data_IF_670069617921
#
_entry.id   IF_670069617921
#
_cell.length_a   1.000
_cell.length_b   1.000
_cell.length_c   1.000
_cell.angle_alpha   90.00
_cell.angle_beta   90.00
_cell.angle_gamma   90.00
#
_symmetry.space_group_name_H-M   'P 1'
#
loop_
_entity.id
_entity.type
_entity.pdbx_description
1 polymer ?
#
# COMPACT_ATOMS: atom_id res chain seq x y z
N UNK A 1 17.32 9.84 18.60
CA UNK A 1 17.61 10.20 17.19
C UNK A 1 18.06 9.24 16.35
N UNK A 2 19.54 8.79 16.59
CA UNK A 2 19.67 7.92 15.12
C UNK A 2 19.22 6.31 15.60
N UNK A 3 19.08 6.12 16.86
CA UNK A 3 17.94 4.96 17.44
C UNK A 3 16.55 5.07 16.04
N UNK A 4 16.00 6.08 16.41
CA UNK A 4 14.78 6.71 16.31
C UNK A 4 14.92 7.01 14.60
N UNK A 5 15.76 6.80 13.60
CA UNK A 5 15.99 6.77 11.93
C UNK A 5 16.40 8.40 11.68
N UNK A 6 16.11 9.10 12.85
CA UNK A 6 16.20 10.99 12.30
C UNK A 6 17.35 11.50 12.05
N UNK A 7 17.91 11.51 11.39
CA UNK A 7 19.37 11.93 10.96
C UNK A 7 19.69 13.72 11.09
N UNK A 8 20.54 14.76 11.81
CA UNK A 8 20.20 15.85 12.03
C UNK A 8 21.45 16.06 11.64
N UNK A 9 21.35 16.57 10.35
CA UNK A 9 22.69 17.43 9.60
C UNK A 9 22.70 19.07 10.07
N UNK A 10 22.58 19.60 10.88
CA UNK A 10 22.90 20.96 11.90
C UNK A 10 21.92 20.87 13.16
N UNK A 11 23.16 20.97 13.95
CA UNK A 11 22.86 20.79 15.49
C UNK A 11 21.94 21.92 15.84
N UNK A 12 21.87 22.96 15.26
CA UNK A 12 21.35 24.57 15.51
C UNK A 12 19.74 24.20 15.12
N UNK A 13 19.26 23.05 13.94
CA UNK A 13 18.13 22.75 13.92
C UNK A 13 17.05 21.93 15.28
N UNK A 14 17.83 21.80 16.31
CA UNK A 14 17.26 21.51 17.44
C UNK A 14 16.70 22.31 18.14
N UNK A 15 16.89 23.08 18.52
CA UNK A 15 16.17 24.42 19.05
C UNK A 15 15.07 25.03 18.28
N UNK A 16 15.24 25.14 17.08
CA UNK A 16 14.51 25.61 16.20
C UNK A 16 12.83 24.53 16.13
N UNK A 17 13.39 23.02 16.01
CA UNK A 17 12.36 21.95 16.09
C UNK A 17 11.26 22.68 17.30
N UNK A 18 11.76 23.05 18.50
CA UNK A 18 11.08 22.93 19.43
C UNK A 18 10.28 23.52 19.69
N UNK A 19 10.12 25.11 18.80
CA UNK A 19 9.80 26.06 19.03
C UNK A 19 8.66 26.90 17.64
N UNK A 20 8.48 25.49 16.54
CA UNK A 20 7.39 25.94 15.55
C UNK A 20 6.18 25.29 16.08
N UNK A 21 5.78 26.67 15.15
CA UNK A 21 4.13 26.80 15.36
C UNK A 21 3.45 26.24 14.37
N UNK A 22 3.87 26.46 13.39
CA UNK A 22 3.23 25.34 11.89
C UNK A 22 3.96 24.45 11.11
N UNK A 23 3.72 23.54 10.66
CA UNK A 23 4.25 22.77 10.00
C UNK A 23 3.41 22.34 8.51
N UNK A 24 4.32 23.34 7.11
CA UNK A 24 3.97 22.49 6.32
C UNK A 24 4.42 21.28 5.54
N UNK A 25 3.49 20.65 5.57
CA UNK A 25 3.86 19.13 5.22
C UNK A 25 3.65 18.84 3.45
N UNK A 26 4.30 18.12 2.66
CA UNK A 26 3.83 17.73 1.54
C UNK A 26 2.71 16.24 1.68
N UNK A 27 2.08 16.09 0.77
CA UNK A 27 0.97 14.87 0.92
C UNK A 27 1.68 13.67 0.68
N UNK A 28 2.48 13.39 -0.79
CA UNK A 28 2.99 12.04 -1.11
C UNK A 28 4.57 11.90 -0.52
N UNK A 29 4.50 10.71 -0.19
CA UNK A 29 5.84 10.60 0.47
C UNK A 29 6.28 11.37 1.54
N UNK A 30 5.38 11.69 2.34
CA UNK A 30 5.50 11.77 3.44
C UNK A 30 4.48 12.01 4.28
N UNK A 31 3.05 12.49 4.34
CA UNK A 31 2.01 11.69 4.90
C UNK A 31 1.61 10.31 4.59
N UNK A 32 1.46 10.25 3.19
CA UNK A 32 1.69 8.68 2.45
C UNK A 32 2.32 7.94 2.23
N UNK A 33 2.56 6.83 2.19
CA UNK A 33 3.78 6.01 1.84
C UNK A 33 3.84 5.39 0.38
N UNK A 34 3.23 6.54 -0.42
CA UNK A 34 3.79 6.50 -1.85
C UNK A 34 3.08 5.35 -3.04
N UNK A 35 2.25 4.81 -1.70
CA UNK A 35 1.57 3.24 -2.74
C UNK A 35 0.08 3.82 -2.88
N UNK A 36 0.06 2.88 -4.33
CA UNK A 36 -1.46 3.07 -4.42
C UNK A 36 -2.29 2.24 -3.63
N UNK A 37 -3.40 1.85 -3.63
CA UNK A 37 -4.10 1.17 -2.63
C UNK A 37 -5.83 1.33 -3.34
N UNK A 38 -6.36 -0.40 -3.29
CA UNK A 38 -7.61 -0.17 -3.44
C UNK A 38 -8.59 -0.14 -2.07
N UNK A 39 -9.35 1.45 -2.34
CA UNK A 39 -9.82 1.45 -1.18
C UNK A 39 -11.92 1.11 -1.53
N UNK A 40 -11.67 0.94 -2.69
CA UNK A 40 -13.87 0.34 -3.30
C UNK A 40 -13.07 -0.43 -4.21
N UNK A 41 -14.20 -1.39 -4.40
CA UNK A 41 -14.57 -2.01 -5.92
C UNK A 41 -16.04 -2.07 -6.01
N UNK A 42 -16.69 -2.30 -6.85
CA UNK A 42 -17.63 -2.77 -7.19
C UNK A 42 -18.01 -4.22 -7.49
N UNK A 43 -18.82 -5.21 -6.77
CA UNK A 43 -19.37 -6.50 -7.51
C UNK A 43 -21.09 -6.04 -7.92
N UNK A 44 -20.78 -6.26 -8.99
CA UNK A 44 -22.31 -6.17 -9.66
C UNK A 44 -22.91 -4.64 -9.42
N UNK A 45 -24.01 -4.88 -8.56
CA UNK A 45 -24.24 -3.38 -8.40
C UNK A 45 -24.12 -3.17 -6.74
N UNK A 46 -23.14 -3.55 -5.91
CA UNK A 46 -22.68 -3.42 -4.95
C UNK A 46 -21.60 -2.81 -4.77
N UNK A 47 -21.52 -1.69 -4.10
CA UNK A 47 -20.25 -0.81 -3.60
C UNK A 47 -19.47 -1.62 -2.68
N UNK A 48 -18.82 -2.31 -2.88
CA UNK A 48 -17.24 -2.77 -1.44
C UNK A 48 -16.57 -2.12 -0.92
N UNK A 49 -16.33 -1.84 0.41
CA UNK A 49 -15.43 -0.70 0.68
C UNK A 49 -13.56 -2.18 1.46
N UNK A 50 -12.87 -1.53 2.00
CA UNK A 50 -11.63 -1.93 2.28
C UNK A 50 -12.34 -2.72 3.23
N UNK A 51 -11.53 -4.04 3.55
CA UNK A 51 -12.16 -5.48 4.88
C UNK A 51 -13.06 -5.88 4.50
N UNK A 52 -13.91 -5.47 3.03
CA UNK A 52 -15.64 -6.32 3.31
C UNK A 52 -15.21 -7.63 2.33
N UNK A 53 -14.12 -8.22 2.13
CA UNK A 53 -13.58 -9.31 1.43
C UNK A 53 -14.59 -10.79 2.26
N UNK A 54 -14.80 -10.45 3.36
CA UNK A 54 -15.49 -11.73 3.49
C UNK A 54 -17.25 -11.30 3.63
N UNK A 55 -17.47 -10.49 2.88
CA UNK A 55 -18.95 -10.70 2.33
C UNK A 55 -19.12 -11.70 0.54
N UNK A 56 -17.69 -11.57 0.55
CA UNK A 56 -18.06 -11.87 -1.32
C UNK A 56 -18.27 -13.65 -0.61
N UNK A 57 -18.88 -14.15 -1.64
CA UNK A 57 -19.29 -15.47 -2.03
C UNK A 57 -18.12 -16.37 -2.22
N UNK A 58 -17.51 -17.49 -1.74
CA UNK A 58 -16.44 -18.07 -1.91
C UNK A 58 -16.03 -18.72 -3.35
N UNK A 59 -16.98 -18.76 -3.89
CA UNK A 59 -16.92 -18.93 -5.79
C UNK A 59 -16.71 -18.10 -6.56
N UNK A 60 -17.19 -17.03 -6.16
CA UNK A 60 -16.66 -15.38 -6.87
C UNK A 60 -15.13 -15.15 -6.31
N UNK A 61 -14.98 -15.40 -5.51
CA UNK A 61 -13.82 -15.04 -4.79
C UNK A 61 -12.79 -15.94 -5.29
N UNK A 62 -12.93 -17.05 -5.69
CA UNK A 62 -11.99 -18.51 -6.84
C UNK A 62 -12.16 -17.58 -8.09
N UNK A 63 -13.44 -17.08 -8.73
CA UNK A 63 -13.65 -16.89 -9.74
C UNK A 63 -12.90 -15.75 -9.72
N UNK A 64 -12.24 -14.78 -9.23
CA UNK A 64 -11.59 -13.61 -8.86
C UNK A 64 -9.63 -13.90 -8.55
N UNK A 65 -9.67 -14.62 -8.07
CA UNK A 65 -8.43 -15.20 -8.57
C UNK A 65 -7.49 -15.80 -9.58
N UNK A 66 -8.76 -16.62 -10.37
CA UNK A 66 -8.87 -17.44 -11.04
C UNK A 66 -8.10 -16.13 -12.66
N UNK A 67 -8.88 -15.45 -12.60
CA UNK A 67 -9.14 -13.99 -13.54
C UNK A 67 -7.69 -13.18 -13.20
N UNK A 68 -7.21 -13.16 -12.02
CA UNK A 68 -5.97 -12.49 -11.32
C UNK A 68 -4.86 -13.40 -12.16
N UNK A 69 -5.09 -14.98 -12.25
CA UNK A 69 -3.61 -15.32 -12.47
C UNK A 69 -3.80 -15.33 -13.62
N UNK A 70 -4.17 -14.56 -14.43
CA UNK A 70 -4.04 -14.54 -16.28
C UNK A 70 -3.58 -13.72 -16.21
N UNK A 71 -3.13 -12.59 -15.59
CA UNK A 71 -2.48 -11.80 -15.91
C UNK A 71 -0.81 -11.91 -16.17
N UNK A 72 -0.46 -11.90 -17.37
CA UNK A 72 0.58 -12.21 -17.98
C UNK A 72 1.90 -11.32 -18.24
N UNK A 73 1.47 -10.02 -17.64
CA UNK A 73 2.38 -8.82 -17.29
C UNK A 73 3.19 -8.73 -15.97
N UNK A 74 2.87 -9.21 -15.06
CA UNK A 74 3.83 -8.75 -13.92
C UNK A 74 3.77 -10.11 -12.87
N UNK A 75 4.12 -10.24 -12.08
CA UNK A 75 4.68 -11.46 -11.48
C UNK A 75 4.56 -11.04 -10.13
N UNK A 76 3.94 -11.75 -8.99
CA UNK A 76 4.06 -12.17 -7.31
C UNK A 76 4.96 -13.21 -7.28
N UNK A 77 6.07 -12.03 -6.09
CA UNK A 77 6.59 -13.37 -5.76
C UNK A 77 7.34 -12.92 -4.42
N UNK A 78 7.19 -14.32 -3.80
CA UNK A 78 7.57 -14.53 -2.21
C UNK A 78 8.96 -14.71 -2.20
N UNK A 79 9.65 -13.86 -1.34
CA UNK A 79 11.46 -14.61 -1.20
C UNK A 79 11.28 -15.19 0.01
N UNK A 80 12.18 -16.43 -0.04
CA UNK A 80 12.44 -16.92 1.21
C UNK A 80 13.09 -16.84 2.19
N UNK A 81 13.79 -15.36 2.37
CA UNK A 81 14.24 -14.49 3.51
C UNK A 81 13.57 -13.60 4.35
N UNK A 82 12.02 -12.98 3.16
CA UNK A 82 11.11 -11.84 3.52
C UNK A 82 9.47 -12.60 3.47
N UNK A 83 9.26 -12.18 4.97
CA UNK A 83 7.82 -12.59 5.12
C UNK A 83 6.77 -11.83 4.30
N UNK A 84 7.20 -10.61 3.55
CA UNK A 84 6.79 -9.84 2.52
C UNK A 84 6.84 -9.97 1.18
N UNK A 85 5.62 -9.95 0.22
CA UNK A 85 5.39 -10.32 -1.02
C UNK A 85 5.59 -9.22 -1.52
N UNK A 86 6.73 -9.59 -2.62
CA UNK A 86 6.86 -8.51 -4.11
C UNK A 86 6.23 -8.54 -5.00
N UNK A 87 5.52 -7.17 -5.83
CA UNK A 87 5.00 -7.32 -6.52
C UNK A 87 5.82 -6.33 -7.86
N UNK A 88 5.69 -6.88 -8.60
CA UNK A 88 6.41 -5.88 -10.11
C UNK A 88 5.09 -5.31 -10.81
N UNK A 89 5.35 -3.85 -11.46
CA UNK A 89 4.31 -3.61 -12.32
C UNK A 89 4.15 -1.75 -11.60
N UNK A 90 3.41 -0.88 -12.34
CA UNK A 90 3.46 0.53 -12.11
C UNK A 90 2.69 0.28 -10.72
N UNK A 91 2.42 1.59 -9.93
CA UNK A 91 1.45 2.11 -8.95
C UNK A 91 0.46 1.28 -8.54
N UNK A 92 -0.34 1.23 -10.03
CA UNK A 92 -1.63 0.73 -9.85
C UNK A 92 -1.62 -0.57 -10.24
N UNK A 93 -1.03 -1.49 -10.55
CA UNK A 93 -0.82 -2.71 -10.87
C UNK A 93 -0.63 -3.61 -9.25
N UNK A 94 0.31 -2.94 -8.73
CA UNK A 94 0.60 -3.32 -7.43
C UNK A 94 -0.51 -3.20 -6.69
N UNK A 95 -1.25 -2.06 -6.97
CA UNK A 95 -2.35 -1.85 -5.40
C UNK A 95 -3.59 -3.17 -6.45
N UNK A 96 -3.88 -3.29 -7.12
CA UNK A 96 -4.77 -4.22 -7.83
C UNK A 96 -4.00 -5.70 -7.29
N UNK A 97 -3.28 -5.80 -7.48
CA UNK A 97 -2.69 -7.26 -7.49
C UNK A 97 -2.37 -7.48 -5.68
N UNK A 98 -2.03 -6.42 -5.28
CA UNK A 98 -1.60 -6.45 -3.27
C UNK A 98 -3.39 -7.17 -2.88
N UNK A 99 -4.35 -6.22 -3.75
CA UNK A 99 -5.71 -6.35 -3.11
C UNK A 99 -6.53 -7.77 -3.74
N UNK A 100 -6.32 -8.53 -4.84
CA UNK A 100 -6.50 -9.62 -5.40
C UNK A 100 -5.96 -10.79 -4.40
N UNK A 101 -5.08 -10.36 -4.05
CA UNK A 101 -4.04 -12.10 -3.09
C UNK A 101 -4.10 -11.99 -1.87
N UNK A 102 -5.13 -10.51 -1.37
CA UNK A 102 -5.41 -10.91 0.28
C UNK A 102 -6.65 -11.31 0.33
#
# INVERSE_FOLDING_TARGET
MMADKVLVRKLSTFETMGSVTVIGTHKTSTLTVNEMKVTKFWLGKELLEEGAYSSISPDVMYLIHEGVALNTTHYVYRPISILKIEISGSPIDKAILTWAIH
#
